data_IF_320489223559
#
_entry.id   IF_320489223559
#
_cell.length_a   1.000
_cell.length_b   1.000
_cell.length_c   1.000
_cell.angle_alpha   90.00
_cell.angle_beta   90.00
_cell.angle_gamma   90.00
#
_symmetry.space_group_name_H-M   'P 1'
#
loop_
_entity.id
_entity.type
_entity.pdbx_description
1 polymer ?
#
# COMPACT_ATOMS: atom_id res chain seq x y z
N UNK A 1 8.81 -4.98 -16.80
CA UNK A 1 8.74 -5.13 -15.29
C UNK A 1 6.85 -4.78 -14.63
N UNK A 2 6.68 -6.47 -13.89
CA UNK A 2 6.15 -6.01 -12.93
C UNK A 2 5.44 -5.24 -11.97
N UNK A 3 4.41 -4.57 -12.05
CA UNK A 3 4.63 -3.67 -11.08
C UNK A 3 3.45 -4.29 -9.80
N UNK A 4 4.24 -3.71 -8.39
CA UNK A 4 3.37 -4.00 -7.14
C UNK A 4 2.21 -3.06 -6.89
N UNK A 5 1.07 -3.44 -7.03
CA UNK A 5 0.02 -2.13 -6.48
C UNK A 5 -0.48 -2.84 -5.18
N UNK A 6 -1.21 -1.81 -4.36
CA UNK A 6 -1.60 -1.93 -3.36
C UNK A 6 -3.24 -2.06 -3.66
N UNK A 7 -3.70 -1.00 -4.69
CA UNK A 7 -4.63 -0.64 -4.64
C UNK A 7 -5.17 0.66 -3.72
N UNK A 8 -6.52 1.42 -3.43
CA UNK A 8 -6.91 1.78 -2.24
C UNK A 8 -7.13 0.90 -1.00
N UNK A 9 -6.40 1.53 -0.50
CA UNK A 9 -6.41 0.78 0.98
C UNK A 9 -6.14 1.78 2.88
N UNK A 10 -6.82 1.39 3.43
CA UNK A 10 -6.49 2.46 4.66
C UNK A 10 -5.22 1.87 5.14
N UNK A 11 -4.54 3.76 5.50
CA UNK A 11 -3.15 3.65 5.72
C UNK A 11 -3.03 2.67 6.71
N UNK A 12 -3.73 2.46 7.90
CA UNK A 12 -3.27 1.52 8.81
C UNK A 12 -3.37 0.12 8.55
N UNK A 13 -3.52 -0.22 7.20
CA UNK A 13 -3.30 -1.50 6.41
C UNK A 13 -2.28 -1.59 5.74
N UNK A 14 -1.76 -0.70 5.02
CA UNK A 14 -0.66 -0.85 3.90
C UNK A 14 0.61 -1.69 3.36
N UNK A 15 0.63 -2.28 5.06
CA UNK A 15 2.05 -2.87 5.13
C UNK A 15 1.88 -4.34 4.76
N UNK A 16 0.76 -4.90 5.60
CA UNK A 16 0.35 -6.25 5.02
C UNK A 16 -0.30 -6.42 3.79
N UNK A 17 -0.95 -5.33 3.22
CA UNK A 17 -1.58 -5.20 2.06
C UNK A 17 -0.26 -5.51 0.67
N UNK A 18 1.08 -4.64 0.83
CA UNK A 18 1.86 -4.63 0.06
C UNK A 18 2.86 -5.95 0.19
N UNK A 19 2.66 -6.95 1.68
CA UNK A 19 3.24 -8.35 1.65
C UNK A 19 2.71 -8.71 0.65
N UNK A 20 1.33 -8.96 1.40
CA UNK A 20 0.23 -10.15 0.51
C UNK A 20 0.84 -10.13 -0.73
N UNK A 21 0.30 -8.59 -1.63
CA UNK A 21 0.14 -8.37 -2.49
C UNK A 21 1.59 -9.31 -3.40
N UNK A 22 3.00 -8.97 -3.11
CA UNK A 22 4.48 -9.35 -3.15
C UNK A 22 4.24 -11.05 -3.29
N UNK A 23 3.77 -11.48 -2.60
CA UNK A 23 3.83 -12.82 -2.27
C UNK A 23 2.85 -13.55 -3.37
N UNK A 24 1.37 -12.84 -3.51
CA UNK A 24 0.90 -13.64 -4.72
C UNK A 24 1.40 -13.33 -6.02
N UNK A 25 2.03 -11.80 -6.20
CA UNK A 25 2.41 -12.22 -7.26
C UNK A 25 3.91 -13.03 -8.07
N UNK A 26 4.12 -13.76 -6.68
CA UNK A 26 5.52 -14.11 -6.74
C UNK A 26 5.25 -15.74 -6.33
N UNK A 27 4.30 -16.00 -5.72
CA UNK A 27 3.84 -17.60 -5.23
C UNK A 27 4.13 -19.01 -6.18
N UNK A 28 4.27 -18.37 -7.45
CA UNK A 28 4.64 -19.71 -8.79
C UNK A 28 6.56 -19.58 -8.42
N UNK A 29 7.22 -18.40 -8.31
CA UNK A 29 8.71 -18.45 -8.44
C UNK A 29 9.08 -19.17 -6.71
N UNK A 30 7.75 -18.86 -6.07
CA UNK A 30 8.59 -19.46 -4.88
C UNK A 30 8.20 -21.14 -4.90
N UNK A 31 7.22 -20.72 -5.50
CA UNK A 31 6.79 -23.04 -5.49
C UNK A 31 7.81 -23.60 -6.12
N UNK A 32 8.28 -22.98 -7.30
CA UNK A 32 9.41 -23.51 -8.48
C UNK A 32 10.73 -23.64 -7.45
N UNK A 33 11.18 -22.76 -6.33
CA UNK A 33 12.27 -22.95 -5.85
C UNK A 33 13.06 -21.75 -6.34
N UNK A 34 12.64 -20.87 -7.54
CA UNK A 34 13.68 -19.46 -7.74
C UNK A 34 13.88 -18.74 -7.35
N UNK A 35 12.79 -18.06 -5.99
CA UNK A 35 12.74 -16.98 -5.00
C UNK A 35 12.46 -18.01 -3.81
N UNK A 36 13.43 -17.33 -2.87
CA UNK A 36 12.96 -18.16 -1.19
C UNK A 36 12.15 -16.86 -1.09
N UNK A 37 11.17 -17.70 -0.11
CA UNK A 37 9.84 -17.27 0.69
C UNK A 37 10.27 -15.81 1.78
N UNK A 38 11.59 -16.03 2.06
CA UNK A 38 12.36 -15.19 3.04
C UNK A 38 13.16 -13.83 2.42
N UNK A 39 13.25 -14.02 1.14
CA UNK A 39 13.77 -13.26 0.15
C UNK A 39 12.44 -12.02 -0.12
N UNK A 40 11.25 -12.93 -0.21
CA UNK A 40 9.74 -12.17 -0.77
C UNK A 40 9.85 -11.37 0.81
N UNK A 41 9.68 -11.85 1.87
CA UNK A 41 10.00 -11.21 3.01
C UNK A 41 10.61 -9.65 3.24
N UNK A 42 12.19 -9.89 3.22
CA UNK A 42 13.25 -9.09 3.45
C UNK A 42 12.66 -7.73 2.05
N UNK A 43 11.87 -8.36 0.92
CA UNK A 43 11.74 -6.89 -0.13
C UNK A 43 10.41 -6.56 0.06
N UNK A 44 9.62 -6.73 0.78
CA UNK A 44 8.44 -6.19 1.30
C UNK A 44 8.99 -5.39 2.70
N UNK A 45 9.41 -5.53 3.59
CA UNK A 45 9.95 -5.35 4.55
C UNK A 45 10.65 -4.10 4.10
N UNK A 46 11.66 -3.79 2.94
CA UNK A 46 12.55 -2.67 2.86
C UNK A 46 11.47 -1.63 2.33
N UNK A 47 10.48 -2.27 1.24
CA UNK A 47 9.54 -0.74 1.31
C UNK A 47 8.94 -0.51 2.31
N UNK A 48 8.36 -1.50 3.21
CA UNK A 48 7.45 -0.93 3.85
C UNK A 48 8.08 0.21 5.19
N UNK A 49 9.38 -0.38 4.94
CA UNK A 49 10.58 0.75 6.18
C UNK A 49 10.29 1.79 5.65
N UNK A 50 10.35 2.36 3.99
CA UNK A 50 10.82 3.35 3.49
C UNK A 50 9.27 4.37 3.27
N UNK A 51 7.96 3.06 2.85
CA UNK A 51 6.87 3.93 3.35
C UNK A 51 6.27 4.21 4.71
N UNK A 52 6.75 3.67 5.66
CA UNK A 52 6.35 3.67 7.01
C UNK A 52 7.17 5.09 7.22
N UNK A 53 8.11 6.04 6.78
CA UNK A 53 8.62 7.30 6.71
C UNK A 53 8.13 8.41 6.37
N UNK A 54 7.48 7.52 4.92
CA UNK A 54 7.12 8.89 4.29
C UNK A 54 5.06 8.96 4.62
N UNK A 55 4.34 7.84 4.71
CA UNK A 55 3.00 7.76 5.18
C UNK A 55 3.21 8.53 6.67
N UNK A 56 3.73 8.17 7.44
CA UNK A 56 3.19 8.10 8.94
C UNK A 56 3.86 8.91 9.75
N UNK A 57 5.31 9.35 9.15
CA UNK A 57 6.47 10.41 9.78
C UNK A 57 6.39 11.98 8.68
N UNK A 58 6.11 11.95 7.78
CA UNK A 58 6.47 13.12 6.92
C UNK A 58 4.89 13.36 6.72
N UNK A 59 4.12 12.86 6.40
CA UNK A 59 2.90 12.97 5.61
C UNK A 59 1.76 12.85 6.74
N UNK A 60 2.38 12.80 7.97
CA UNK A 60 1.17 12.31 9.19
C UNK A 60 -0.05 11.45 8.92
N UNK A 61 0.03 11.05 7.85
CA UNK A 61 -1.51 10.07 7.84
C UNK A 61 -2.19 9.12 9.16
N UNK A 62 -3.48 9.36 9.30
CA UNK A 62 -3.99 8.70 10.43
C UNK A 62 -4.66 7.47 9.66
N UNK A 63 -4.06 6.47 10.50
CA UNK A 63 -4.62 4.88 10.51
C UNK A 63 -5.83 5.13 9.73
N UNK A 64 -6.96 5.74 9.09
CA UNK A 64 -8.14 6.15 8.79
C UNK A 64 -7.87 6.14 7.31
N UNK A 65 -7.11 7.00 7.06
CA UNK A 65 -6.78 7.66 6.00
C UNK A 65 -6.67 6.62 4.74
N UNK A 66 -6.81 7.39 3.36
CA UNK A 66 -6.35 5.97 2.25
C UNK A 66 -4.98 6.32 1.55
N UNK A 67 -4.51 5.17 1.45
CA UNK A 67 -3.11 5.34 0.48
C UNK A 67 -3.77 4.69 -0.60
N UNK A 68 -2.70 5.10 -1.78
CA UNK A 68 -2.62 3.69 -3.31
C UNK A 68 -0.89 3.85 -3.17
N UNK A 69 -0.47 2.54 -2.80
CA UNK A 69 1.01 2.70 -3.69
C UNK A 69 1.37 1.79 -4.78
N UNK A 70 2.22 2.12 -5.47
CA UNK A 70 2.83 1.81 -6.94
C UNK A 70 4.25 1.47 -6.95
N UNK A 71 4.98 0.30 -7.32
CA UNK A 71 6.10 0.46 -7.68
C UNK A 71 6.89 -0.86 -8.39
N UNK A 72 7.58 -0.71 -9.00
CA UNK A 72 8.08 -1.57 -9.69
C UNK A 72 9.06 -2.05 -9.47
N UNK A 73 9.27 -3.77 -9.93
CA UNK A 73 10.47 -4.56 -9.62
C UNK A 73 10.63 -4.96 -10.55
N UNK A 74 12.25 -6.25 -10.37
CA UNK A 74 12.85 -6.93 -11.06
C UNK A 74 13.25 -8.00 -10.26
N UNK A 75 13.45 -9.19 -11.31
CA UNK A 75 13.93 -10.54 -10.36
C UNK A 75 15.62 -10.46 -10.65
N UNK A 76 16.54 -10.17 -10.03
CA UNK A 76 18.39 -10.67 -10.40
C UNK A 76 18.38 -11.61 -9.85
N UNK A 77 19.06 -12.87 -10.44
CA UNK A 77 18.75 -14.04 -9.80
C UNK A 77 17.60 -14.59 -8.73
N UNK A 78 18.19 -14.57 -7.59
CA UNK A 78 17.64 -14.80 -6.64
C UNK A 78 16.43 -13.98 -5.80
N UNK A 79 16.79 -12.59 -6.25
CA UNK A 79 16.41 -11.29 -5.19
C UNK A 79 15.56 -10.40 -6.22
N UNK A 80 15.14 -9.56 -5.15
CA UNK A 80 14.14 -8.88 -5.74
C UNK A 80 14.44 -7.53 -5.43
N UNK A 81 14.50 -6.76 -7.00
CA UNK A 81 15.06 -5.25 -6.77
C UNK A 81 14.17 -4.23 -6.82
N UNK A 82 14.25 -3.17 -6.40
CA UNK A 82 13.01 -2.46 -6.28
C UNK A 82 13.88 -1.52 -7.61
N UNK A 83 12.70 -0.82 -8.53
CA UNK A 83 12.82 0.22 -9.11
C UNK A 83 11.88 1.48 -8.22
N UNK A 84 13.24 2.33 -7.58
CA UNK A 84 12.34 3.50 -7.01
C UNK A 84 11.93 4.47 -7.61
N UNK A 85 12.89 4.57 -8.60
CA UNK A 85 12.28 5.93 -9.62
C UNK A 85 10.71 5.60 -10.23
N UNK A 86 9.88 4.55 -10.26
CA UNK A 86 8.96 4.07 -10.60
C UNK A 86 7.54 4.10 -9.27
N UNK A 87 8.09 5.02 -7.80
CA UNK A 87 7.17 4.51 -6.91
C UNK A 87 6.33 5.74 -7.15
N UNK A 88 5.13 5.56 -6.61
CA UNK A 88 4.02 6.26 -6.81
C UNK A 88 3.15 6.16 -5.40
N UNK A 89 2.75 7.32 -4.90
CA UNK A 89 2.51 7.05 -3.21
C UNK A 89 1.36 8.05 -3.71
N UNK A 90 -0.30 7.70 -3.40
CA UNK A 90 -1.08 8.67 -3.35
C UNK A 90 -1.56 8.61 -1.84
N UNK A 91 -2.30 9.35 -1.56
CA UNK A 91 -2.97 9.80 -0.09
C UNK A 91 -4.23 10.66 -0.12
N UNK A 92 -4.83 10.07 0.60
CA UNK A 92 -6.59 10.96 1.13
C UNK A 92 -6.86 10.83 1.94
N UNK A 93 -6.55 11.87 2.81
CA UNK A 93 -7.45 12.43 3.71
C UNK A 93 -8.82 12.08 4.25
N UNK A 94 -9.04 11.11 5.46
CA UNK A 94 -10.37 11.22 5.77
C UNK A 94 -11.43 12.57 6.27
N UNK A 95 -12.35 12.74 5.71
CA UNK A 95 -12.99 13.83 6.70
C UNK A 95 -13.88 12.98 7.63
N UNK A 96 -13.50 13.91 9.01
CA UNK A 96 -14.64 13.65 10.11
C UNK A 96 -16.07 12.68 9.92
N UNK A 97 -16.22 11.96 10.48
CA UNK A 97 -17.58 11.38 10.53
C UNK A 97 -18.71 12.19 10.62
N UNK A 98 -18.62 13.10 11.39
CA UNK A 98 -19.42 13.94 12.38
C UNK A 98 -19.93 15.26 10.96
N UNK A 99 -19.06 15.63 10.68
CA UNK A 99 -19.28 16.46 9.32
C UNK A 99 -19.76 15.72 8.41
N UNK A 100 -19.28 14.70 7.81
CA UNK A 100 -20.12 13.97 6.82
C UNK A 100 -21.69 13.47 7.66
N UNK A 101 -21.53 12.97 8.83
CA UNK A 101 -23.15 13.09 9.21
C UNK A 101 -23.97 14.12 9.07
N UNK A 102 -23.55 15.81 9.40
CA UNK A 102 -24.16 16.59 9.11
C UNK A 102 -24.55 17.36 8.18
N UNK A 103 -23.51 17.22 7.29
CA UNK A 103 -24.21 17.55 5.80
C UNK A 103 -25.29 16.12 5.12
N UNK A 104 -25.09 14.90 5.73
CA UNK A 104 -26.33 14.34 5.31
C UNK A 104 -27.47 14.52 6.38
N UNK A 105 -27.85 14.64 7.28
CA UNK A 105 -28.72 14.96 7.94
C UNK A 105 -29.22 16.45 7.61
N UNK A 106 -28.53 17.33 7.05
CA UNK A 106 -29.33 18.37 6.29
C UNK A 106 -30.22 18.29 5.30
N UNK A 107 -29.14 17.56 4.14
CA UNK A 107 -29.77 17.17 3.03
C UNK A 107 -30.99 16.71 2.95
N UNK A 108 -31.33 15.39 4.12
CA UNK A 108 -32.33 14.58 4.34
C UNK A 108 -33.76 15.71 4.90
N UNK A 109 -33.29 16.62 5.77
CA UNK A 109 -34.23 17.71 5.78
C UNK A 109 -34.98 18.44 5.10
N UNK A 110 -34.13 18.54 4.25
CA UNK A 110 -34.22 19.33 2.91
C UNK A 110 -35.23 18.76 1.68
N UNK A 111 -35.75 17.51 2.02
CA UNK A 111 -36.31 16.69 1.16
C UNK A 111 -37.95 16.64 1.72
N UNK A 112 -38.29 16.83 3.35
CA UNK A 112 -39.18 16.81 3.80
C UNK A 112 -40.09 18.26 3.96
#
# INVERSE_FOLDING_TARGET
MPTLSTGLIIAGAYADKLRRTLFAQLSDRVKSGEIDSKEVARAAAEVNQLLFNIIVEDLKMNKGDVVRVRVDYEIEGSQIKWNYSTLQLEAFKRIDDNQVMDVVKKRIQELG
#
